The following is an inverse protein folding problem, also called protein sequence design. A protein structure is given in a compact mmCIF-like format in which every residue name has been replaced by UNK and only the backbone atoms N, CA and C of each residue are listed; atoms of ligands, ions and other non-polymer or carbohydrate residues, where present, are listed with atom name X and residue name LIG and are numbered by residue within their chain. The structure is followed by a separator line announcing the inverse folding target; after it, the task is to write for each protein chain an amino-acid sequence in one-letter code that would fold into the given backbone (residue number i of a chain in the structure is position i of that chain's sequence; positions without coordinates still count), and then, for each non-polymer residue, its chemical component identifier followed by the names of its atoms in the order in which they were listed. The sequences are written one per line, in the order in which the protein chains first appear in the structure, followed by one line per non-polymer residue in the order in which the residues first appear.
data_IF_866556874085
#
_entry.id   IF_866556874085
#
_cell.length_a   1.000
_cell.length_b   1.000
_cell.length_c   1.000
_cell.angle_alpha   90.00
_cell.angle_beta   90.00
_cell.angle_gamma   90.00
#
_symmetry.space_group_name_H-M   'P 1'
#
loop_
_entity.id
_entity.type
_entity.pdbx_description
1 polymer ?
#
# COMPACT_ATOMS: atom_id res chain seq x y z
N UNK A 1 19.53 -9.88 13.42
CA UNK A 1 18.30 -10.19 13.85
C UNK A 1 17.22 -10.91 13.29
N UNK A 2 16.91 -12.32 14.12
CA UNK A 2 16.27 -13.60 12.72
C UNK A 2 15.15 -12.94 11.83
N UNK A 3 15.81 -13.76 10.88
CA UNK A 3 14.44 -13.79 10.00
C UNK A 3 13.07 -14.71 10.37
N UNK A 4 11.95 -13.51 10.48
CA UNK A 4 10.86 -13.75 10.86
C UNK A 4 10.34 -15.22 9.93
N UNK A 5 10.48 -16.70 9.52
CA UNK A 5 9.75 -16.96 8.99
C UNK A 5 8.31 -17.17 8.48
N UNK A 6 8.41 -17.20 7.20
CA UNK A 6 6.90 -17.00 6.45
C UNK A 6 6.23 -18.12 6.52
N UNK A 7 4.77 -18.46 7.45
CA UNK A 7 4.58 -19.55 7.11
C UNK A 7 2.88 -19.43 6.46
N UNK A 8 2.86 -20.59 5.11
CA UNK A 8 1.91 -20.13 4.31
C UNK A 8 1.05 -21.37 4.21
N UNK A 9 0.02 -20.72 3.89
CA UNK A 9 -0.92 -22.39 3.63
C UNK A 9 -0.90 -22.51 2.13
N UNK A 10 -0.45 -23.47 2.01
CA UNK A 10 -0.07 -24.15 0.60
C UNK A 10 -1.54 -25.93 0.23
N UNK A 11 -1.81 -26.26 -0.65
CA UNK A 11 -2.52 -27.10 -0.60
C UNK A 11 -1.87 -29.07 0.17
N UNK A 12 -2.33 -29.45 1.02
CA UNK A 12 -1.58 -30.97 1.34
C UNK A 12 -1.24 -31.74 0.20
N UNK A 13 -0.33 -32.27 0.41
CA UNK A 13 0.44 -33.54 -0.73
C UNK A 13 -0.99 -34.30 -0.96
N UNK A 14 -1.78 -35.02 -0.44
CA UNK A 14 -3.30 -35.44 -1.15
C UNK A 14 -4.16 -35.10 -1.40
N UNK A 15 -4.45 -33.32 -0.77
CA UNK A 15 -5.02 -32.69 -2.07
C UNK A 15 -4.47 -32.21 -3.09
N UNK A 16 -3.35 -31.87 -3.64
CA UNK A 16 -2.74 -31.95 -4.81
C UNK A 16 -2.94 -33.05 -5.84
N UNK A 17 -2.70 -34.24 -5.24
CA UNK A 17 -3.32 -35.71 -5.60
C UNK A 17 -5.21 -36.01 -5.94
N UNK A 18 -5.67 -35.07 -5.24
CA UNK A 18 -7.27 -35.11 -5.46
C UNK A 18 -7.57 -36.10 -4.73
N UNK A 19 -6.97 -35.85 -3.35
CA UNK A 19 -7.37 -36.51 -2.31
C UNK A 19 -8.16 -35.57 -1.60
N UNK A 20 -8.93 -35.73 -1.25
CA UNK A 20 -9.50 -34.63 -0.18
C UNK A 20 -10.18 -34.72 0.69
N UNK A 21 -10.31 -34.99 1.94
CA UNK A 21 -10.95 -35.25 3.06
C UNK A 21 -12.48 -34.91 3.41
N UNK A 22 -13.14 -36.00 3.94
CA UNK A 22 -14.50 -35.75 3.65
C UNK A 22 -15.82 -36.40 2.54
N UNK A 23 -14.82 -36.58 1.35
CA UNK A 23 -15.03 -36.82 0.54
C UNK A 23 -15.19 -38.18 -0.25
N UNK A 24 -15.93 -39.41 -0.60
CA UNK A 24 -16.08 -40.50 -0.70
C UNK A 24 -15.22 -40.61 -2.00
N UNK A 25 -14.06 -41.69 -2.12
CA UNK A 25 -13.50 -41.95 -3.55
C UNK A 25 -13.93 -42.29 -4.61
N UNK A 26 -13.66 -41.57 -5.62
CA UNK A 26 -14.11 -41.77 -6.71
C UNK A 26 -14.13 -43.33 -7.26
N UNK A 27 -15.78 -43.51 -7.78
CA UNK A 27 -16.05 -45.12 -7.99
C UNK A 27 -16.11 -45.56 -9.80
N UNK A 28 -15.52 -44.25 -10.79
CA UNK A 28 -15.96 -44.54 -11.88
C UNK A 28 -14.26 -43.22 -12.60
N UNK A 29 -14.41 -43.37 -13.57
CA UNK A 29 -13.20 -42.66 -14.11
C UNK A 29 -13.98 -40.70 -14.34
N UNK A 30 -12.67 -39.64 -14.28
CA UNK A 30 -12.84 -38.75 -14.43
C UNK A 30 -14.52 -38.21 -15.24
N UNK A 31 -15.50 -37.38 -15.21
CA UNK A 31 -16.32 -37.00 -15.55
C UNK A 31 -16.22 -36.35 -17.67
N UNK A 32 -14.86 -35.72 -17.59
CA UNK A 32 -14.36 -34.78 -18.62
C UNK A 32 -13.20 -35.14 -18.77
N UNK A 33 -12.78 -36.98 -19.45
CA UNK A 33 -11.02 -37.23 -19.16
C UNK A 33 -10.49 -36.28 -20.25
N UNK A 34 -10.96 -35.66 -20.83
CA UNK A 34 -9.99 -35.00 -22.11
C UNK A 34 -9.59 -33.74 -21.39
N UNK A 35 -9.82 -33.36 -20.24
CA UNK A 35 -9.36 -31.88 -19.60
C UNK A 35 -9.05 -32.25 -17.94
N UNK A 36 -9.73 -33.28 -17.29
CA UNK A 36 -9.23 -34.00 -15.89
C UNK A 36 -8.64 -35.28 -15.90
N UNK A 37 -7.97 -35.46 -15.05
CA UNK A 37 -7.12 -36.43 -14.66
C UNK A 37 -7.46 -37.38 -13.53
N UNK A 38 -7.41 -38.22 -13.17
CA UNK A 38 -7.52 -39.24 -11.46
C UNK A 38 -5.93 -39.34 -11.51
N UNK A 39 -5.25 -38.26 -10.56
CA UNK A 39 -3.68 -38.29 -9.62
C UNK A 39 -3.74 -39.38 -9.22
N UNK A 40 -4.71 -40.05 -8.69
CA UNK A 40 -4.25 -41.28 -7.47
C UNK A 40 -5.43 -42.14 -7.89
N UNK A 41 -5.28 -43.31 -8.74
CA UNK A 41 -6.53 -44.04 -9.02
C UNK A 41 -6.80 -44.82 -7.41
N UNK A 42 -7.96 -45.26 -7.16
CA UNK A 42 -8.57 -45.84 -6.04
C UNK A 42 -8.14 -45.30 -4.82
N UNK A 43 -7.89 -43.93 -4.86
CA UNK A 43 -7.81 -43.21 -3.05
C UNK A 43 -8.65 -41.33 -3.86
N UNK A 44 -8.21 -40.88 -5.22
CA UNK A 44 -8.21 -39.39 -4.91
C UNK A 44 -10.25 -39.55 -4.93
N UNK A 45 -10.65 -38.66 -4.15
CA UNK A 45 -12.15 -37.98 -4.22
C UNK A 45 -12.38 -37.25 -4.85
N UNK A 46 -11.82 -36.51 -5.89
CA UNK A 46 -11.87 -35.39 -6.79
C UNK A 46 -10.95 -35.98 -8.16
N UNK A 47 -11.58 -35.53 -9.28
CA UNK A 47 -10.88 -35.09 -10.56
C UNK A 47 -9.91 -34.16 -10.27
N UNK A 48 -8.39 -33.87 -10.94
CA UNK A 48 -7.94 -32.77 -11.05
C UNK A 48 -8.02 -32.17 -12.62
N UNK A 49 -8.01 -31.29 -13.01
CA UNK A 49 -7.92 -30.67 -14.18
C UNK A 49 -6.44 -30.59 -15.26
N UNK A 50 -6.47 -30.52 -15.82
CA UNK A 50 -4.90 -31.17 -16.33
C UNK A 50 -3.80 -30.02 -16.78
N UNK A 51 -4.41 -28.63 -16.72
CA UNK A 51 -3.56 -27.67 -16.48
C UNK A 51 -3.88 -27.26 -15.10
N UNK A 52 -4.38 -27.38 -14.08
CA UNK A 52 -4.09 -27.05 -12.49
C UNK A 52 -2.81 -28.58 -12.39
N UNK A 53 -3.30 -29.64 -12.68
CA UNK A 53 -2.29 -30.95 -12.30
C UNK A 53 -0.70 -30.52 -12.29
N UNK A 54 -0.25 -29.91 -13.86
CA UNK A 54 0.33 -29.77 -14.49
C UNK A 54 1.24 -28.47 -14.44
N UNK A 55 0.95 -27.31 -14.52
CA UNK A 55 1.18 -25.99 -14.64
C UNK A 55 0.63 -24.99 -13.19
N UNK A 56 -0.67 -25.18 -12.60
CA UNK A 56 -0.88 -23.93 -11.89
C UNK A 56 -0.69 -24.57 -10.29
N UNK A 57 -0.71 -26.03 -10.17
CA UNK A 57 -0.33 -26.44 -8.64
C UNK A 57 1.38 -26.16 -8.26
N UNK A 58 1.94 -25.87 -9.38
CA UNK A 58 3.69 -25.86 -9.28
C UNK A 58 3.66 -23.98 -8.67
N UNK A 59 2.43 -23.12 -8.77
CA UNK A 59 2.70 -21.80 -8.41
C UNK A 59 2.51 -22.18 -6.69
N UNK A 60 1.96 -22.93 -6.04
CA UNK A 60 2.52 -23.36 -4.25
C UNK A 60 3.18 -24.15 -4.38
N UNK A 61 4.21 -23.68 -3.38
CA UNK A 61 5.41 -24.73 -2.94
C UNK A 61 5.26 -26.21 -2.26
N UNK A 62 5.65 -27.13 -2.12
CA UNK A 62 5.43 -28.30 -1.61
C UNK A 62 5.03 -28.18 0.23
N UNK A 63 4.04 -28.57 0.66
CA UNK A 63 4.14 -28.12 2.08
C UNK A 63 5.49 -29.00 3.11
N UNK A 64 6.22 -28.44 3.76
CA UNK A 64 6.95 -28.74 4.50
C UNK A 64 7.14 -28.54 6.38
N UNK A 65 5.38 -28.23 6.57
CA UNK A 65 5.28 -28.18 7.48
C UNK A 65 3.76 -29.26 8.03
N UNK A 66 3.07 -28.99 9.14
CA UNK A 66 2.13 -29.66 9.54
C UNK A 66 1.22 -29.25 8.48
N UNK A 67 0.26 -30.63 8.12
CA UNK A 67 -0.89 -30.35 8.06
C UNK A 67 -2.15 -29.38 9.11
N UNK A 68 -2.97 -28.35 8.14
CA UNK A 68 -3.71 -27.97 8.98
C UNK A 68 -4.76 -29.06 10.05
N UNK A 69 -5.05 -28.88 11.32
CA UNK A 69 -6.01 -29.34 12.27
C UNK A 69 -7.23 -29.39 11.78
N UNK A 70 -7.65 -28.06 11.03
CA UNK A 70 -9.33 -27.69 11.23
C UNK A 70 -9.43 -28.40 9.36
N UNK A 71 -8.40 -28.20 8.85
CA UNK A 71 -8.63 -28.61 7.55
C UNK A 71 -7.39 -29.36 6.67
N UNK A 72 -7.99 -30.69 6.66
CA UNK A 72 -6.52 -31.38 6.60
C UNK A 72 -6.08 -31.56 4.75
N UNK A 73 -7.02 -30.56 4.10
CA UNK A 73 -6.45 -30.58 2.90
C UNK A 73 -5.84 -29.54 2.58
N UNK A 74 -5.42 -28.48 3.40
CA UNK A 74 -4.00 -27.70 3.64
C UNK A 74 -2.73 -27.74 4.85
N UNK A 75 -2.27 -27.49 4.23
CA UNK A 75 -0.98 -27.62 4.99
C UNK A 75 -0.04 -26.73 5.25
N UNK A 76 1.26 -26.57 5.78
CA UNK A 76 2.01 -25.26 6.08
C UNK A 76 3.38 -25.18 5.10
N UNK A 77 3.62 -24.25 4.45
CA UNK A 77 4.88 -24.20 4.00
C UNK A 77 5.74 -23.48 4.96
N UNK A 78 6.66 -23.44 5.53
CA UNK A 78 7.41 -22.62 6.44
C UNK A 78 8.70 -22.58 5.35
N UNK A 79 9.31 -21.11 5.43
CA UNK A 79 10.35 -20.50 5.11
C UNK A 79 10.90 -19.72 5.90
N UNK A 80 12.37 -19.44 5.84
CA UNK A 80 13.16 -18.49 6.01
C UNK A 80 13.85 -17.85 4.97
N UNK A 81 13.20 -16.55 4.89
CA UNK A 81 13.76 -16.25 3.58
C UNK A 81 15.35 -15.04 4.12
N UNK A 82 16.87 -15.55 3.11
CA UNK A 82 17.60 -14.74 3.44
C UNK A 82 17.62 -13.47 2.83
N UNK A 83 17.16 -12.56 3.84
CA UNK A 83 17.56 -11.32 3.01
C UNK A 83 18.89 -10.53 3.49
N UNK A 84 19.65 -10.41 2.62
CA UNK A 84 21.00 -9.43 2.17
C UNK A 84 20.62 -7.99 1.72
N UNK A 85 20.98 -7.36 2.70
CA UNK A 85 21.34 -5.49 2.45
C UNK A 85 22.10 -5.59 2.66
N UNK A 86 22.53 -4.52 1.40
CA UNK A 86 23.78 -3.83 1.66
C UNK A 86 23.07 -1.86 1.68
N UNK A 87 24.24 -1.05 2.09
CA UNK A 87 23.39 -0.06 3.03
C UNK A 87 24.83 0.93 2.52
N UNK A 88 24.67 1.68 1.50
CA UNK A 88 25.73 2.86 1.48
C UNK A 88 25.55 4.28 1.79
N UNK A 89 26.21 4.39 2.96
CA UNK A 89 25.32 6.03 3.65
C UNK A 89 26.95 7.12 3.89
N UNK A 90 26.46 8.28 3.50
CA UNK A 90 27.23 9.35 3.60
C UNK A 90 26.43 10.35 4.46
N UNK A 91 27.38 10.88 5.51
CA UNK A 91 26.84 12.29 6.16
C UNK A 91 27.98 12.82 6.27
N UNK A 92 27.83 14.30 6.30
CA UNK A 92 28.62 15.32 6.72
C UNK A 92 27.72 16.28 7.45
N UNK A 93 28.75 16.86 7.99
CA UNK A 93 28.57 18.07 9.39
C UNK A 93 29.41 19.20 9.08
N UNK A 94 29.05 20.29 9.05
CA UNK A 94 29.96 21.21 9.06
C UNK A 94 29.29 22.09 10.22
N UNK A 95 29.95 22.73 10.88
CA UNK A 95 29.47 23.72 12.12
C UNK A 95 30.66 24.74 12.34
N UNK A 96 30.25 26.21 11.74
CA UNK A 96 30.85 27.31 11.33
C UNK A 96 30.65 28.26 12.38
N UNK A 97 31.73 29.11 13.54
CA UNK A 97 30.88 30.57 14.20
C UNK A 97 31.35 31.49 13.17
N UNK A 98 30.65 32.25 12.75
CA UNK A 98 31.24 33.00 11.50
C UNK A 98 31.79 34.12 12.59
N UNK A 99 30.77 34.65 14.05
CA UNK A 99 31.40 35.64 14.62
C UNK A 99 30.66 35.49 16.03
N UNK A 100 30.56 35.85 17.05
CA UNK A 100 30.29 35.69 18.48
C UNK A 100 28.51 35.80 18.22
N UNK A 101 27.99 36.64 17.52
CA UNK A 101 26.75 36.82 17.24
C UNK A 101 26.10 35.19 16.52
N UNK A 102 26.59 35.11 15.19
CA UNK A 102 26.15 33.90 14.23
C UNK A 102 27.25 33.04 14.18
N UNK A 103 26.36 31.63 14.52
CA UNK A 103 26.71 30.64 13.64
C UNK A 103 25.86 29.79 12.88
N UNK A 104 26.61 29.08 11.94
CA UNK A 104 26.17 28.52 10.79
C UNK A 104 26.19 26.90 11.21
N UNK A 105 25.14 25.80 11.27
CA UNK A 105 25.42 25.03 10.75
C UNK A 105 24.75 24.14 9.45
N UNK A 106 25.14 23.01 9.12
CA UNK A 106 24.86 22.18 7.92
C UNK A 106 25.07 20.98 7.97
N UNK A 107 24.33 20.06 7.40
CA UNK A 107 24.32 18.44 7.40
C UNK A 107 23.84 18.08 6.24
N UNK A 108 24.59 17.24 5.28
CA UNK A 108 23.97 16.52 4.29
C UNK A 108 24.40 15.15 4.76
N UNK A 109 23.26 14.33 4.70
CA UNK A 109 22.85 13.13 4.53
C UNK A 109 22.40 12.16 3.33
N UNK A 110 23.00 11.75 2.90
CA UNK A 110 22.79 10.35 1.72
C UNK A 110 22.79 9.10 2.43
N UNK A 111 21.71 8.26 2.03
CA UNK A 111 21.42 6.71 2.26
C UNK A 111 20.68 6.15 1.24
N UNK A 112 21.82 5.04 0.64
CA UNK A 112 21.39 4.04 -0.40
C UNK A 112 21.02 2.47 -0.09
N UNK A 113 19.64 2.09 0.49
CA UNK A 113 20.05 0.44 0.89
C UNK A 113 18.55 -0.05 0.33
N UNK A 114 19.60 -0.81 -0.95
CA UNK A 114 18.54 -1.91 -1.61
C UNK A 114 19.12 -3.04 -0.64
N UNK A 115 17.58 -3.63 -0.76
CA UNK A 115 17.50 -5.36 -0.77
C UNK A 115 16.74 -6.21 -1.69
N UNK A 116 17.46 -8.02 -1.80
CA UNK A 116 16.47 -8.60 -2.76
C UNK A 116 16.16 -9.42 -1.30
N UNK A 117 15.03 -10.08 -1.41
CA UNK A 117 14.56 -11.11 -0.86
C UNK A 117 13.83 -12.19 -1.62
N UNK A 118 13.33 -13.35 -2.06
CA UNK A 118 12.32 -14.39 -2.31
C UNK A 118 11.21 -13.98 -1.39
N UNK A 119 10.06 -13.99 -2.30
CA UNK A 119 8.74 -13.46 -1.78
C UNK A 119 8.03 -14.57 -1.02
N UNK A 120 7.40 -14.56 -0.09
CA UNK A 120 6.45 -15.05 0.35
C UNK A 120 6.74 -16.98 0.43
N UNK A 121 5.97 -17.52 -0.97
CA UNK A 121 6.81 -18.80 -1.34
C UNK A 121 8.06 -19.26 -1.98
N UNK A 122 8.84 -18.15 -1.99
CA UNK A 122 10.54 -18.38 -2.50
C UNK A 122 10.41 -19.07 -3.93
N UNK A 123 9.23 -18.42 -4.91
CA UNK A 123 8.95 -18.36 -6.04
C UNK A 123 9.19 -17.58 -7.19
N UNK A 124 9.53 -16.36 -6.12
CA UNK A 124 10.35 -15.26 -7.12
C UNK A 124 10.93 -14.31 -6.26
N UNK A 125 11.79 -13.44 -6.68
CA UNK A 125 12.30 -12.51 -6.07
C UNK A 125 12.27 -10.62 -6.40
N UNK A 126 11.81 -10.40 -4.82
CA UNK A 126 11.65 -8.83 -5.02
C UNK A 126 12.69 -8.31 -4.40
N UNK A 127 12.88 -6.93 -5.23
CA UNK A 127 14.05 -6.40 -4.49
C UNK A 127 12.82 -4.80 -4.42
N UNK A 128 13.49 -4.60 -3.16
CA UNK A 128 13.33 -2.98 -2.85
C UNK A 128 14.51 -2.00 -2.37
N UNK A 129 14.23 -0.71 -2.53
CA UNK A 129 15.51 -0.22 -2.63
C UNK A 129 14.91 1.29 -1.97
N UNK A 130 15.90 2.06 -1.03
CA UNK A 130 15.22 3.36 -0.56
C UNK A 130 16.42 4.31 -0.47
N UNK A 131 16.45 5.18 -1.57
CA UNK A 131 17.34 6.37 -1.41
C UNK A 131 16.86 7.74 -0.80
N UNK A 132 17.31 8.18 0.06
CA UNK A 132 17.42 9.15 0.91
C UNK A 132 18.13 10.48 0.62
N UNK A 133 18.37 11.69 0.18
CA UNK A 133 19.16 12.63 0.53
C UNK A 133 18.26 13.98 1.30
N UNK A 134 18.77 14.10 2.52
CA UNK A 134 18.80 14.80 3.47
C UNK A 134 19.83 16.07 3.44
N UNK A 135 19.12 17.06 3.40
CA UNK A 135 19.70 18.49 3.37
C UNK A 135 19.66 18.89 4.42
N UNK A 136 20.00 19.79 5.95
CA UNK A 136 19.33 20.60 6.68
C UNK A 136 20.14 21.93 6.86
N UNK A 137 20.33 22.78 7.04
CA UNK A 137 20.84 24.57 7.21
C UNK A 137 20.45 24.99 7.97
N UNK A 138 21.16 25.24 8.93
CA UNK A 138 20.62 26.35 10.49
C UNK A 138 21.18 27.36 10.74
N UNK A 139 20.95 28.79 10.99
CA UNK A 139 21.21 29.49 10.94
C UNK A 139 21.01 30.13 12.74
N UNK A 140 22.26 30.34 13.48
CA UNK A 140 21.94 30.72 14.54
C UNK A 140 22.01 32.58 14.86
N UNK A 141 21.58 33.23 15.37
CA UNK A 141 21.74 34.53 15.51
C UNK A 141 21.58 34.94 17.04
N UNK A 142 22.44 35.48 17.68
CA UNK A 142 22.26 36.38 19.08
C UNK A 142 21.75 37.74 18.64
N UNK A 143 20.67 38.43 19.15
CA UNK A 143 20.81 39.73 18.58
C UNK A 143 21.05 40.43 20.01
N UNK A 144 20.77 39.76 21.10
CA UNK A 144 21.07 40.08 22.48
C UNK A 144 21.28 38.70 23.87
N UNK A 145 21.90 39.32 24.58
CA UNK A 145 21.41 38.29 25.75
C UNK A 145 20.73 37.44 26.04
N UNK A 146 19.38 38.12 25.97
CA UNK A 146 18.19 37.89 26.58
C UNK A 146 17.38 37.85 24.63
N UNK A 147 17.93 37.98 23.72
CA UNK A 147 16.87 37.25 22.51
C UNK A 147 17.71 36.65 21.44
N UNK A 148 17.50 35.43 21.03
CA UNK A 148 18.53 34.85 20.44
C UNK A 148 17.17 34.05 18.92
N UNK A 149 17.59 33.87 18.27
CA UNK A 149 17.13 33.20 16.82
C UNK A 149 17.43 32.15 16.18
N UNK A 150 16.95 31.11 15.95
CA UNK A 150 17.33 30.13 15.25
C UNK A 150 16.39 29.81 13.64
N UNK A 151 17.00 30.02 12.62
CA UNK A 151 16.15 29.73 11.42
C UNK A 151 16.57 28.77 10.65
N UNK A 152 16.42 27.38 10.48
CA UNK A 152 16.67 26.39 9.51
C UNK A 152 15.85 26.37 8.33
N UNK A 153 16.24 25.59 7.49
CA UNK A 153 15.96 24.88 5.87
C UNK A 153 16.48 23.33 5.84
N UNK A 154 15.20 22.93 5.59
CA UNK A 154 15.72 21.95 5.12
C UNK A 154 14.43 21.07 3.35
N UNK A 155 15.26 20.28 3.35
CA UNK A 155 15.25 19.21 2.31
C UNK A 155 15.34 18.05 2.12
N UNK A 156 14.26 16.94 1.54
CA UNK A 156 14.05 15.88 2.20
C UNK A 156 13.95 15.22 0.78
N UNK A 157 14.63 14.37 0.17
CA UNK A 157 14.35 13.79 -1.01
C UNK A 157 14.15 12.21 -0.49
N UNK A 158 13.23 11.76 -0.57
CA UNK A 158 13.41 10.16 -0.62
C UNK A 158 12.74 9.32 -2.57
N UNK A 159 13.82 8.81 -3.21
CA UNK A 159 13.29 7.80 -3.83
C UNK A 159 13.21 6.44 -3.54
N UNK A 160 11.96 5.50 -3.17
CA UNK A 160 11.56 4.10 -3.10
C UNK A 160 11.19 3.30 -3.99
N UNK A 161 11.82 2.42 -4.21
CA UNK A 161 10.70 1.00 -4.62
C UNK A 161 10.76 -0.15 -4.25
N UNK A 162 9.19 -0.30 -4.04
CA UNK A 162 9.14 -1.32 -3.13
C UNK A 162 8.10 -2.67 -3.72
N UNK A 163 8.63 -3.73 -3.51
CA UNK A 163 8.46 -5.06 -3.99
C UNK A 163 8.39 -4.76 -5.47
N UNK A 164 9.65 -4.49 -5.93
CA UNK A 164 9.50 -5.01 -7.77
C UNK A 164 10.29 -6.46 -7.78
N UNK A 165 9.21 -6.67 -8.15
CA UNK A 165 9.61 -8.35 -8.85
C UNK A 165 11.00 -8.51 -9.77
N UNK A 166 11.66 -8.82 -9.26
CA UNK A 166 13.14 -9.11 -10.32
C UNK A 166 13.64 -10.51 -11.05
N UNK A 167 12.79 -11.59 -10.81
CA UNK A 167 13.25 -12.80 -11.17
C UNK A 167 12.08 -13.92 -10.86
N UNK A 168 11.80 -14.45 -11.45
CA UNK A 168 10.92 -15.99 -10.97
C UNK A 168 12.29 -16.71 -10.55
N UNK A 169 12.11 -17.42 -9.16
CA UNK A 169 12.73 -18.62 -8.69
C UNK A 169 12.85 -19.98 -9.09
N UNK A 170 10.87 -19.66 -9.34
CA UNK A 170 10.14 -20.88 -10.30
C UNK A 170 9.96 -21.01 -11.33
N UNK A 171 9.93 -21.39 -12.11
CA UNK A 171 9.69 -21.56 -13.90
C UNK A 171 8.40 -21.16 -14.21
N UNK A 172 7.54 -21.55 -13.64
CA UNK A 172 6.16 -21.51 -13.56
C UNK A 172 5.65 -19.95 -13.32
N UNK A 173 6.59 -19.19 -12.89
CA UNK A 173 6.25 -17.56 -12.61
C UNK A 173 6.59 -17.02 -14.00
N UNK A 174 7.81 -17.09 -14.77
CA UNK A 174 8.13 -16.52 -15.71
C UNK A 174 7.02 -17.37 -17.22
N UNK A 175 6.18 -18.50 -17.07
CA UNK A 175 5.67 -18.86 -18.24
C UNK A 175 4.47 -18.06 -19.05
N UNK A 176 5.02 -17.74 -20.22
CA UNK A 176 4.22 -16.50 -20.42
C UNK A 176 2.63 -17.47 -20.88
N UNK A 177 2.65 -18.53 -21.28
CA UNK A 177 1.49 -19.66 -21.40
C UNK A 177 0.28 -19.27 -20.41
N UNK A 178 0.55 -19.34 -19.14
CA UNK A 178 -0.37 -18.88 -18.06
C UNK A 178 -0.89 -17.76 -17.83
N UNK A 179 -0.54 -16.81 -18.64
CA UNK A 179 -0.99 -15.33 -19.23
C UNK A 179 -2.38 -15.13 -19.00
N UNK A 180 -3.01 -14.13 -18.17
CA UNK A 180 -4.08 -13.90 -18.48
C UNK A 180 -3.89 -12.51 -18.36
N UNK A 181 -3.26 -11.48 -18.48
CA UNK A 181 -2.95 -10.13 -18.46
C UNK A 181 -2.33 -9.81 -19.61
N UNK A 182 -2.26 -9.06 -20.75
CA UNK A 182 -1.37 -8.80 -21.82
C UNK A 182 -0.17 -8.51 -21.43
N UNK A 183 0.65 -9.25 -21.56
CA UNK A 183 2.22 -8.53 -21.35
C UNK A 183 2.48 -9.08 -20.22
N UNK A 184 2.15 -10.49 -19.56
CA UNK A 184 2.18 -10.49 -18.51
C UNK A 184 2.29 -12.40 -17.77
N UNK A 185 3.69 -13.05 -17.24
CA UNK A 185 3.35 -14.31 -17.24
C UNK A 185 2.25 -14.97 -16.42
N UNK A 186 2.33 -14.75 -15.06
CA UNK A 186 0.93 -16.03 -14.94
C UNK A 186 0.28 -14.99 -13.74
N UNK A 187 -0.74 -15.16 -13.50
CA UNK A 187 -2.05 -14.41 -12.50
C UNK A 187 -1.36 -15.14 -11.06
N UNK A 188 -1.82 -13.91 -10.13
CA UNK A 188 -2.17 -14.50 -8.59
C UNK A 188 -3.01 -15.01 -8.63
N UNK A 189 -3.12 -16.13 -7.44
CA UNK A 189 -4.11 -17.10 -7.15
C UNK A 189 -4.61 -16.63 -6.07
N UNK A 190 -6.33 -16.50 -5.79
CA UNK A 190 -6.53 -16.62 -4.46
C UNK A 190 -7.37 -17.46 -4.18
N UNK A 191 -7.00 -18.43 -3.15
CA UNK A 191 -8.02 -19.69 -3.11
C UNK A 191 -8.48 -19.45 -1.68
N UNK A 192 -9.53 -20.02 -2.06
CA UNK A 192 -10.09 -20.05 -0.08
C UNK A 192 -9.17 -21.38 0.49
N UNK A 193 -8.78 -21.27 1.61
CA UNK A 193 -8.09 -21.53 2.98
C UNK A 193 -6.58 -21.53 2.64
N UNK A 194 -6.18 -21.27 1.18
CA UNK A 194 -4.49 -20.95 1.33
C UNK A 194 -4.24 -19.60 1.16
N UNK A 195 -2.93 -19.28 1.15
CA UNK A 195 -2.56 -17.87 1.06
C UNK A 195 -2.20 -17.88 -0.26
N UNK A 196 -2.05 -16.54 -0.79
CA UNK A 196 -2.41 -16.02 -2.04
C UNK A 196 -1.00 -15.86 -2.54
N UNK A 197 -0.96 -16.82 -3.72
CA UNK A 197 0.61 -16.88 -4.59
C UNK A 197 0.48 -14.92 -5.49
N UNK A 198 2.27 -14.80 -5.59
CA UNK A 198 2.46 -13.56 -6.59
C UNK A 198 2.03 -13.97 -7.58
N UNK A 199 2.05 -12.29 -8.29
CA UNK A 199 1.86 -13.05 -9.98
C UNK A 199 2.96 -12.57 -10.34
N UNK A 200 3.28 -13.22 -11.74
CA UNK A 200 4.71 -13.77 -12.29
C UNK A 200 5.23 -12.50 -12.68
N UNK A 201 6.02 -12.55 -13.86
CA UNK A 201 6.58 -11.25 -14.82
C UNK A 201 6.08 -10.28 -15.91
N UNK A 202 6.14 -9.15 -16.21
CA UNK A 202 6.83 -8.45 -15.26
C UNK A 202 5.85 -7.89 -13.73
N UNK A 203 6.17 -8.33 -12.48
CA UNK A 203 5.36 -8.17 -11.43
C UNK A 203 4.83 -6.71 -10.74
N UNK A 204 4.22 -6.78 -9.95
CA UNK A 204 3.09 -5.29 -9.25
C UNK A 204 4.61 -5.03 -8.23
N UNK A 205 4.76 -3.10 -8.93
CA UNK A 205 5.81 -2.50 -7.92
C UNK A 205 5.04 -1.61 -7.36
N UNK A 206 5.42 -0.83 -6.51
CA UNK A 206 5.36 0.75 -6.16
C UNK A 206 6.89 1.36 -6.25
N UNK A 207 6.75 2.75 -6.95
CA UNK A 207 7.98 3.15 -6.61
C UNK A 207 7.35 4.65 -6.34
N UNK A 208 8.08 5.50 -5.44
CA UNK A 208 7.24 6.95 -5.08
C UNK A 208 8.38 7.74 -5.14
N UNK A 209 8.19 8.94 -5.17
CA UNK A 209 9.29 10.16 -5.26
C UNK A 209 8.22 11.13 -4.31
N UNK A 210 9.03 11.27 -2.90
CA UNK A 210 8.33 12.56 -1.72
C UNK A 210 9.80 13.13 -1.69
N UNK A 211 9.37 14.68 -1.83
CA UNK A 211 9.94 15.63 -1.69
C UNK A 211 9.77 16.74 -0.51
N UNK A 212 10.02 16.79 0.33
CA UNK A 212 9.39 17.69 1.36
C UNK A 212 10.91 19.17 1.36
N UNK A 213 10.03 20.57 1.31
CA UNK A 213 10.87 21.83 1.27
C UNK A 213 10.08 22.30 2.55
N UNK A 214 11.30 22.33 3.79
CA UNK A 214 10.89 22.35 4.97
C UNK A 214 11.97 24.07 5.48
N UNK A 215 11.22 24.79 6.31
CA UNK A 215 11.19 25.91 6.86
C UNK A 215 10.97 26.01 8.33
N UNK A 216 11.75 26.42 9.13
CA UNK A 216 11.50 26.79 10.62
C UNK A 216 12.32 27.46 11.26
N UNK A 217 11.54 28.42 12.01
CA UNK A 217 11.92 29.32 12.73
C UNK A 217 11.72 29.06 13.96
N UNK A 218 12.71 29.24 15.32
CA UNK A 218 12.44 29.29 16.72
C UNK A 218 13.24 30.57 17.09
N UNK A 219 12.50 31.52 17.70
CA UNK A 219 13.25 32.42 18.52
C UNK A 219 12.74 32.06 19.83
N UNK A 220 13.91 32.41 20.72
CA UNK A 220 13.88 32.65 22.38
C UNK A 220 14.09 34.54 22.88
N UNK A 221 13.20 34.49 23.63
CA UNK A 221 13.05 35.79 24.15
C UNK A 221 13.39 35.79 25.83
N UNK A 222 14.06 36.17 26.62
CA UNK A 222 14.01 36.35 28.01
C UNK A 222 13.87 38.07 28.58
N UNK A 223 12.07 38.45 29.61
CA UNK A 223 12.06 39.62 29.41
C UNK A 223 11.30 39.39 31.15
N UNK A 224 12.18 39.98 31.79
CA UNK A 224 11.93 39.83 33.25
C UNK A 224 11.79 38.85 33.61
N UNK A 225 10.35 38.53 34.03
CA UNK A 225 10.11 37.49 34.90
C UNK A 225 9.44 36.12 33.70
N UNK A 226 9.42 36.68 32.32
CA UNK A 226 9.10 36.00 31.32
C UNK A 226 9.68 34.92 30.72
N UNK A 227 10.08 33.89 30.37
CA UNK A 227 10.65 33.20 29.18
C UNK A 227 10.04 32.47 28.00
N UNK A 228 9.64 33.53 27.05
CA UNK A 228 8.98 33.22 26.09
C UNK A 228 9.95 32.28 24.60
N UNK A 229 9.15 31.63 24.62
CA UNK A 229 9.47 30.41 22.93
C UNK A 229 8.49 30.55 21.82
N UNK A 230 9.02 31.11 20.75
CA UNK A 230 7.84 31.29 19.94
C UNK A 230 8.65 31.02 18.34
N UNK A 231 7.45 30.81 17.07
CA UNK A 231 8.05 30.35 16.10
C UNK A 231 7.25 29.58 15.18
N UNK A 232 7.88 29.35 14.05
CA UNK A 232 7.16 29.68 12.73
C UNK A 232 7.26 27.89 12.11
N UNK A 233 6.81 27.24 11.42
CA UNK A 233 6.89 26.18 10.87
C UNK A 233 6.20 26.22 9.37
N UNK A 234 6.89 25.35 8.14
CA UNK A 234 6.45 25.92 7.12
C UNK A 234 6.59 24.69 5.73
N UNK A 235 6.19 23.60 5.67
CA UNK A 235 6.31 22.24 4.67
C UNK A 235 5.48 21.77 3.82
N UNK A 236 6.24 22.45 2.37
CA UNK A 236 6.06 21.78 1.39
C UNK A 236 6.28 20.23 1.03
N UNK A 237 5.51 19.57 1.11
CA UNK A 237 5.07 18.00 0.61
C UNK A 237 4.40 17.71 -0.59
N UNK A 238 5.69 17.22 -1.50
CA UNK A 238 5.19 16.75 -2.66
C UNK A 238 5.48 14.92 -2.62
N UNK A 239 4.27 14.31 -2.96
CA UNK A 239 4.34 12.74 -2.59
C UNK A 239 3.84 12.15 -4.20
N UNK A 240 4.79 11.64 -5.16
CA UNK A 240 3.94 11.38 -6.54
C UNK A 240 4.77 10.00 -6.53
N UNK A 241 3.93 8.82 -5.89
CA UNK A 241 3.34 7.85 -6.12
C UNK A 241 3.34 6.81 -7.71
N UNK A 242 3.82 5.92 -8.01
CA UNK A 242 3.08 5.13 -9.37
C UNK A 242 3.71 3.77 -9.06
N UNK A 243 2.19 3.75 -8.76
CA UNK A 243 1.53 1.89 -8.25
C UNK A 243 1.24 0.98 -9.77
N UNK A 244 1.52 -0.25 -9.74
CA UNK A 244 0.18 -1.32 -10.34
C UNK A 244 -0.20 -1.63 -10.04
N UNK A 245 -1.68 -2.13 -10.56
CA UNK A 245 -2.95 -2.42 -9.65
C UNK A 245 -3.40 -3.72 -10.14
N UNK A 246 -2.92 -5.05 -9.71
CA UNK A 246 -2.74 -6.66 -10.37
C UNK A 246 -2.18 -6.71 -11.78
N UNK A 247 -1.10 -6.27 -11.84
CA UNK A 247 -0.73 -5.99 -13.30
C UNK A 247 -0.79 -7.29 -14.43
N UNK A 248 -0.65 -8.53 -13.36
CA UNK A 248 -0.39 -9.83 -13.76
C UNK A 248 -2.11 -10.65 -13.67
N UNK A 249 -3.09 -9.86 -12.67
CA UNK A 249 -4.52 -9.89 -12.89
C UNK A 249 -4.45 -10.86 -11.43
N UNK A 250 -5.77 -11.26 -11.04
CA UNK A 250 -5.97 -12.07 -9.61
C UNK A 250 -7.39 -12.65 -9.99
N UNK A 251 -6.81 -14.81 -9.94
CA UNK A 251 -8.01 -15.52 -10.18
C UNK A 251 -8.33 -15.56 -8.89
N UNK A 252 -9.75 -15.87 -8.06
CA UNK A 252 -10.63 -16.44 -6.92
C UNK A 252 -10.92 -17.61 -7.56
N UNK A 253 -10.96 -18.13 -6.31
CA UNK A 253 -10.97 -19.68 -6.51
C UNK A 253 -11.79 -19.53 -4.46
N UNK A 254 -12.63 -18.91 -4.56
CA UNK A 254 -13.97 -18.75 -3.28
C UNK A 254 -14.83 -19.86 -3.81
N UNK A 255 -15.16 -20.91 -2.61
CA UNK A 255 -16.20 -21.57 -2.62
C UNK A 255 -17.49 -20.64 -2.31
N UNK A 256 -18.56 -21.27 -2.78
CA UNK A 256 -20.22 -20.25 -2.96
C UNK A 256 -20.44 -21.33 -2.08
N UNK A 257 -20.91 -20.76 -0.88
CA UNK A 257 -21.56 -21.71 -0.14
C UNK A 257 -23.28 -21.35 -0.37
N UNK A 258 -23.44 -22.74 -1.29
CA UNK A 258 -25.16 -23.15 -1.99
C UNK A 258 -24.91 -24.30 -1.82
N UNK A 259 -25.46 -24.57 -0.95
CA UNK A 259 -25.52 -26.55 -0.67
C UNK A 259 -26.77 -26.80 -1.55
N UNK A 260 -27.68 -25.93 -2.27
CA UNK A 260 -28.60 -26.56 -3.37
C UNK A 260 -28.28 -26.23 -4.59
N UNK A 261 -26.85 -26.19 -4.96
CA UNK A 261 -26.62 -25.44 -6.47
C UNK A 261 -26.30 -26.83 -7.16
N UNK A 262 -25.81 -27.67 -6.64
CA UNK A 262 -24.82 -28.97 -7.16
C UNK A 262 -23.35 -28.73 -7.55
N UNK A 263 -22.78 -27.15 -6.91
CA UNK A 263 -21.54 -26.73 -6.81
C UNK A 263 -20.35 -27.82 -6.31
N UNK A 264 -19.76 -28.25 -7.55
CA UNK A 264 -18.71 -29.50 -7.01
C UNK A 264 -17.33 -28.84 -6.18
N UNK A 265 -17.61 -27.62 -6.00
CA UNK A 265 -16.63 -27.00 -5.26
C UNK A 265 -16.40 -26.82 -3.52
N UNK A 266 -16.87 -28.12 -3.29
CA UNK A 266 -16.47 -28.78 -1.87
C UNK A 266 -16.20 -29.72 -1.12
N UNK A 267 -14.23 -30.12 -0.98
CA UNK A 267 -14.63 -28.56 0.00
C UNK A 267 -13.71 -27.82 -0.80
N UNK A 268 -13.32 -26.07 -0.04
CA UNK A 268 -13.48 -24.97 -0.95
C UNK A 268 -11.91 -25.52 -2.43
N UNK A 269 -10.95 -26.07 -1.49
CA UNK A 269 -9.82 -26.09 -2.57
C UNK A 269 -10.38 -27.26 -3.64
N UNK A 270 -11.44 -27.55 -3.98
CA UNK A 270 -11.93 -28.45 -4.64
C UNK A 270 -12.14 -27.37 -6.46
N UNK A 271 -12.65 -26.19 -5.91
CA UNK A 271 -12.33 -25.27 -6.76
C UNK A 271 -11.22 -24.67 -7.52
N UNK A 272 -10.33 -24.72 -6.79
CA UNK A 272 -8.69 -25.25 -7.65
C UNK A 272 -8.35 -25.85 -8.37
N UNK A 273 -9.01 -27.10 -7.74
CA UNK A 273 -8.32 -28.27 -8.65
C UNK A 273 -9.61 -28.96 -9.75
N UNK A 274 -10.16 -28.39 -9.66
CA UNK A 274 -11.51 -28.43 -10.94
C UNK A 274 -11.66 -27.56 -12.00
N UNK A 275 -10.49 -26.54 -11.58
CA UNK A 275 -10.42 -24.79 -12.57
C UNK A 275 -11.66 -24.42 -12.53
N UNK A 276 -12.28 -24.24 -11.68
CA UNK A 276 -13.96 -23.28 -10.92
C UNK A 276 -13.08 -21.96 -10.92
N UNK A 277 -12.96 -21.12 -11.26
CA UNK A 277 -12.35 -19.84 -10.51
C UNK A 277 -13.74 -18.97 -10.59
N UNK A 278 -14.24 -18.03 -9.77
CA UNK A 278 -15.23 -17.20 -9.33
C UNK A 278 -14.60 -15.70 -10.18
N UNK A 279 -13.68 -15.10 -10.08
CA UNK A 279 -13.56 -14.42 -10.99
C UNK A 279 -11.99 -13.94 -11.28
N UNK A 280 -11.58 -13.61 -12.14
CA UNK A 280 -10.56 -12.51 -12.64
C UNK A 280 -10.36 -11.68 -12.91
N UNK A 281 -9.70 -10.51 -11.97
CA UNK A 281 -9.63 -9.19 -11.96
C UNK A 281 -7.98 -8.15 -12.34
N UNK A 282 -8.03 -7.36 -12.70
CA UNK A 282 -6.77 -6.65 -12.61
C UNK A 282 -6.73 -5.19 -13.63
N UNK A 283 -6.09 -4.61 -13.66
CA UNK A 283 -5.87 -3.26 -13.87
C UNK A 283 -5.71 -2.95 -15.23
N UNK A 284 -6.83 -1.65 -15.70
CA UNK A 284 -6.68 -1.99 -17.02
C UNK A 284 -6.58 -0.08 -17.01
N UNK A 285 -5.13 0.52 -17.74
CA UNK A 285 -4.05 -0.43 -17.97
C UNK A 285 -3.76 -0.53 -16.02
N UNK A 286 -2.51 -0.79 -15.79
CA UNK A 286 -2.18 -1.43 -14.63
C UNK A 286 -1.81 -0.41 -13.83
N UNK A 287 -1.59 0.58 -14.88
CA UNK A 287 -0.52 1.50 -13.59
C UNK A 287 -1.29 2.86 -13.50
N UNK A 288 -1.28 3.67 -11.88
CA UNK A 288 -1.91 4.55 -11.76
C UNK A 288 -1.55 5.65 -11.30
N UNK A 289 -0.37 6.38 -11.79
CA UNK A 289 0.41 7.42 -10.93
C UNK A 289 -0.44 8.24 -10.96
N UNK A 290 0.17 9.33 -9.57
CA UNK A 290 -0.35 10.36 -8.75
C UNK A 290 0.19 11.21 -8.41
N UNK A 291 0.19 12.50 -8.12
CA UNK A 291 1.29 13.42 -7.60
C UNK A 291 0.80 14.75 -6.66
N UNK A 292 0.30 13.45 -5.48
CA UNK A 292 -0.02 14.51 -3.93
C UNK A 292 0.42 16.32 -4.02
N UNK A 293 0.17 16.63 -3.32
CA UNK A 293 0.46 18.18 -3.09
C UNK A 293 -0.02 18.39 -1.74
N UNK A 294 0.33 18.75 -0.92
CA UNK A 294 0.21 19.34 0.68
C UNK A 294 0.93 20.28 1.40
N UNK A 295 0.69 21.28 2.04
CA UNK A 295 0.98 22.08 2.83
C UNK A 295 1.01 22.18 4.12
N UNK A 296 1.78 22.14 5.22
CA UNK A 296 2.05 22.51 6.68
C UNK A 296 2.39 23.53 6.95
N UNK A 297 1.80 24.17 7.55
CA UNK A 297 1.89 25.43 7.95
C UNK A 297 1.58 25.48 9.89
N UNK A 298 2.31 26.01 10.63
CA UNK A 298 2.09 25.95 11.94
C UNK A 298 3.12 27.17 12.96
N UNK A 299 2.38 27.45 13.92
CA UNK A 299 2.87 28.66 14.81
C UNK A 299 2.93 28.01 15.75
N UNK A 300 3.50 28.97 17.09
CA UNK A 300 3.65 28.69 18.80
C UNK A 300 4.44 30.01 19.20
N UNK A 301 3.60 29.72 20.53
CA UNK A 301 4.02 30.20 21.41
C UNK A 301 3.79 29.89 22.79
N UNK A 302 4.86 30.14 23.72
CA UNK A 302 4.99 29.39 24.68
C UNK A 302 6.00 30.10 25.87
N UNK A 303 5.21 30.55 27.21
CA UNK A 303 5.94 31.15 28.05
C UNK A 303 5.72 30.53 29.46
N UNK A 304 7.33 30.27 29.64
CA UNK A 304 7.60 30.11 31.19
C UNK A 304 7.44 31.56 31.70
N UNK A 305 6.56 31.61 32.60
CA UNK A 305 6.01 32.74 33.73
C UNK A 305 6.61 32.32 35.37
N UNK A 306 7.87 33.10 35.64
CA UNK A 306 7.96 33.07 37.27
C UNK A 306 6.98 33.76 38.05
N UNK A 307 6.09 33.15 38.16
CA UNK A 307 4.90 34.18 38.59
C UNK A 307 5.45 34.79 40.40
N UNK A 308 5.84 33.74 41.21
CA UNK A 308 6.93 33.66 41.86
C UNK A 308 8.25 32.97 41.91
N UNK A 309 8.82 33.24 43.19
CA UNK A 309 10.44 32.34 43.56
C UNK A 309 10.47 30.96 43.60
N UNK A 310 9.07 30.53 44.06
CA UNK A 310 9.05 29.59 44.14
C UNK A 310 7.43 28.57 42.89
N UNK A 311 7.18 29.58 42.24
CA UNK A 311 5.91 29.08 41.32
C UNK A 311 6.09 29.94 39.83
N UNK A 312 6.04 28.59 39.06
CA UNK A 312 5.87 29.20 37.46
C UNK A 312 5.37 28.62 36.66
N UNK A 313 4.42 29.24 36.15
CA UNK A 313 3.38 28.75 35.06
C UNK A 313 3.49 28.09 33.77
N UNK A 314 3.52 27.89 32.58
CA UNK A 314 4.04 27.19 31.87
C UNK A 314 2.59 27.47 30.74
N UNK A 315 2.73 28.13 30.17
CA UNK A 315 1.72 28.47 28.73
C UNK A 315 2.01 28.32 27.72
N UNK A 316 1.31 27.68 26.63
CA UNK A 316 1.39 27.57 25.58
C UNK A 316 0.26 27.61 24.69
N UNK A 317 0.64 28.11 23.47
CA UNK A 317 -0.47 28.02 22.35
C UNK A 317 0.53 27.29 21.18
N UNK A 318 0.37 26.33 19.93
CA UNK A 318 0.09 25.89 18.99
C UNK A 318 -0.75 25.90 18.10
N UNK A 319 -0.99 26.65 16.82
CA UNK A 319 -1.94 26.31 15.86
C UNK A 319 -0.75 25.42 14.50
N UNK A 320 -1.82 24.57 14.21
CA UNK A 320 -0.99 23.78 13.12
C UNK A 320 -2.43 23.14 12.28
N UNK A 321 -1.81 23.92 10.94
CA UNK A 321 -2.68 23.32 9.89
C UNK A 321 -1.65 22.65 8.80
N UNK A 322 -2.37 21.61 8.10
CA UNK A 322 -1.99 21.10 6.83
C UNK A 322 -3.36 21.36 5.20
N UNK A 323 -2.54 22.14 4.61
CA UNK A 323 -3.96 21.91 3.18
C UNK A 323 -4.34 20.68 2.72
N UNK A 324 -5.94 20.73 2.46
CA UNK A 324 -5.96 19.20 2.18
C UNK A 324 -5.81 19.13 0.80
N UNK A 325 -5.48 17.82 0.92
CA UNK A 325 -4.24 17.05 -0.17
C UNK A 325 -4.90 17.44 -1.63
N UNK A 326 -4.21 17.53 -2.42
CA UNK A 326 -4.73 17.98 -4.54
C UNK A 326 -3.73 17.00 -5.11
N UNK A 327 -3.84 16.81 -5.84
CA UNK A 327 -2.77 15.77 -6.94
C UNK A 327 -2.71 16.90 -8.26
N UNK A 328 -1.79 16.58 -8.77
CA UNK A 328 -1.41 17.63 -9.69
C UNK A 328 -1.73 17.32 -11.03
N UNK A 329 -2.97 16.59 -11.44
CA UNK A 329 -3.61 16.47 -12.73
C UNK A 329 -5.35 16.58 -12.21
N UNK A 330 -5.48 16.70 -10.90
CA UNK A 330 -6.78 16.26 -10.29
C UNK A 330 -7.59 14.81 -10.58
N UNK A 331 -6.03 13.88 -10.33
CA UNK A 331 -7.24 12.75 -10.34
C UNK A 331 -7.54 12.04 -8.86
N UNK A 332 -7.90 12.95 -7.94
CA UNK A 332 -8.73 12.33 -6.97
C UNK A 332 -10.10 12.27 -6.88
N UNK A 333 -10.46 11.56 -6.14
CA UNK A 333 -12.02 11.19 -6.23
C UNK A 333 -12.74 10.83 -4.71
N UNK A 334 -13.70 11.37 -4.31
CA UNK A 334 -14.34 11.19 -3.38
C UNK A 334 -15.63 10.92 -3.47
N UNK A 335 -16.25 10.22 -2.61
CA UNK A 335 -17.66 9.49 -2.02
C UNK A 335 -18.04 9.64 -1.04
N UNK A 336 -18.85 11.31 -0.88
CA UNK A 336 -19.09 11.56 0.68
C UNK A 336 -19.92 10.58 0.94
N UNK A 337 -20.98 10.25 0.78
CA UNK A 337 -21.68 9.68 1.30
C UNK A 337 -21.93 8.71 0.36
N UNK A 338 -22.14 7.31 0.79
CA UNK A 338 -22.18 5.83 0.36
C UNK A 338 -23.57 5.86 -0.54
N UNK A 339 -24.26 6.11 -0.41
CA UNK A 339 -25.72 6.29 -1.36
C UNK A 339 -25.25 7.60 -2.23
N UNK A 340 -24.43 8.28 -2.04
CA UNK A 340 -23.98 9.11 -3.11
C UNK A 340 -24.07 8.52 -4.94
N UNK A 341 -24.62 8.76 -6.09
CA UNK A 341 -24.92 8.28 -7.13
C UNK A 341 -23.35 8.45 -8.06
N UNK A 342 -22.80 9.48 -7.86
CA UNK A 342 -21.20 9.44 -8.32
C UNK A 342 -20.53 10.07 -7.20
N UNK A 343 -19.40 10.10 -7.77
CA UNK A 343 -17.91 10.50 -6.51
C UNK A 343 -18.34 12.13 -7.01
N UNK A 344 -17.52 12.78 -6.41
CA UNK A 344 -16.87 14.11 -6.86
C UNK A 344 -15.50 14.16 -6.98
N UNK A 345 -14.95 14.53 -8.00
CA UNK A 345 -13.56 14.76 -8.13
C UNK A 345 -12.60 15.79 -8.06
N UNK A 346 -11.79 15.80 -8.23
CA UNK A 346 -9.94 16.79 -7.91
C UNK A 346 -10.15 17.55 -9.51
N UNK A 347 -11.02 17.33 -10.67
CA UNK A 347 -10.43 17.84 -11.67
C UNK A 347 -11.70 18.62 -12.35
N UNK A 348 -11.56 19.62 -13.06
CA UNK A 348 -12.58 20.16 -13.90
C UNK A 348 -12.54 19.39 -15.29
N UNK A 349 -11.60 18.45 -16.06
CA UNK A 349 -11.27 17.92 -16.93
C UNK A 349 -12.71 17.54 -17.51
N UNK A 350 -13.16 17.74 -18.53
CA UNK A 350 -14.46 17.44 -19.60
C UNK A 350 -14.56 15.72 -19.51
N UNK A 351 -13.21 15.76 -20.27
CA UNK A 351 -13.29 13.85 -20.21
C UNK A 351 -13.08 13.43 -18.89
N UNK A 352 -12.77 13.70 -17.85
CA UNK A 352 -13.08 12.84 -16.63
C UNK A 352 -14.82 13.13 -16.04
N UNK A 353 -15.30 14.19 -16.45
CA UNK A 353 -16.69 13.91 -16.35
C UNK A 353 -17.56 13.74 -17.00
N UNK A 354 -16.82 12.94 -18.25
CA UNK A 354 -17.18 12.23 -19.32
C UNK A 354 -17.42 10.52 -18.97
N UNK A 355 -18.55 10.79 -19.85
CA UNK A 355 -19.10 9.04 -19.61
C UNK A 355 -17.91 8.01 -19.71
N UNK A 356 -17.63 7.16 -18.34
CA UNK A 356 -16.56 6.09 -18.23
C UNK A 356 -17.92 4.60 -18.44
N UNK A 357 -17.78 3.86 -19.60
CA UNK A 357 -18.29 3.09 -19.82
C UNK A 357 -19.89 3.23 -19.54
N UNK A 358 -20.63 4.22 -20.11
CA UNK A 358 -21.67 4.16 -20.45
C UNK A 358 -22.36 5.42 -18.66
N UNK A 359 -21.87 5.19 -18.08
CA UNK A 359 -21.67 5.72 -16.71
C UNK A 359 -20.99 7.93 -16.62
N UNK A 360 -21.83 8.79 -15.71
CA UNK A 360 -21.15 10.00 -15.60
C UNK A 360 -19.63 10.11 -14.91
N UNK A 361 -19.11 10.75 -15.27
CA UNK A 361 -17.86 9.98 -14.14
C UNK A 361 -17.87 10.87 -12.90
N UNK A 362 -18.63 11.71 -12.92
CA UNK A 362 -17.90 13.12 -11.66
C UNK A 362 -19.55 13.70 -11.30
N UNK A 363 -20.11 13.32 -10.21
CA UNK A 363 -21.14 14.55 -9.73
C UNK A 363 -20.35 16.41 -9.90
N UNK A 364 -19.50 16.64 -9.65
CA UNK A 364 -19.15 17.54 -9.75
C UNK A 364 -17.48 17.66 -9.13
N UNK A 365 -16.47 19.28 -9.38
CA UNK A 365 -15.47 19.36 -8.59
C UNK A 365 -15.20 19.37 -7.25
N UNK A 366 -14.91 18.80 -6.35
CA UNK A 366 -14.56 19.05 -4.68
C UNK A 366 -13.02 19.00 -4.32
N UNK A 367 -12.68 19.31 -3.29
CA UNK A 367 -11.97 19.18 -2.24
C UNK A 367 -12.40 17.45 -2.13
N UNK A 368 -11.09 16.53 -1.52
CA UNK A 368 -11.17 15.08 -1.39
C UNK A 368 -11.64 14.47 0.34
N UNK A 369 -11.91 16.01 1.09
CA UNK A 369 -12.59 16.32 2.13
C UNK A 369 -12.55 17.56 2.64
N UNK A 370 -13.47 17.80 3.24
CA UNK A 370 -13.29 19.51 3.96
C UNK A 370 -12.22 19.45 4.76
N UNK A 371 -11.40 20.58 4.84
CA UNK A 371 -9.92 20.89 5.73
C UNK A 371 -10.59 20.58 7.28
N UNK A 372 -10.30 19.63 8.24
CA UNK A 372 -10.36 19.21 9.54
C UNK A 372 -9.10 20.70 10.08
N UNK A 373 -8.04 20.61 9.63
CA UNK A 373 -7.10 21.42 10.13
C UNK A 373 -6.99 22.69 10.66
N UNK A 374 -8.06 23.25 9.98
CA UNK A 374 -7.88 24.79 10.31
C UNK A 374 -8.17 25.34 11.69
N UNK A 375 -8.91 24.77 12.32
CA UNK A 375 -9.02 24.56 13.77
C UNK A 375 -8.17 23.79 14.96
N UNK A 376 -7.02 23.16 14.01
CA UNK A 376 -6.23 22.74 15.03
C UNK A 376 -5.49 23.75 15.89
N UNK A 377 -6.23 24.41 17.53
CA UNK A 377 -5.84 24.75 18.36
C UNK A 377 -4.87 23.69 19.49
N UNK A 378 -4.01 23.77 19.63
CA UNK A 378 -2.85 23.15 20.77
C UNK A 378 -2.21 23.62 21.85
N UNK A 379 -3.42 24.01 22.97
CA UNK A 379 -3.17 24.44 24.63
C UNK A 379 -2.79 23.62 24.98
N UNK A 380 -1.52 24.16 26.20
CA UNK A 380 -0.53 23.61 26.61
C UNK A 380 -0.74 24.94 28.14
N UNK A 381 -0.94 24.27 29.30
CA UNK A 381 -0.57 24.62 30.83
C UNK A 381 -0.18 23.35 31.74
N UNK A 382 0.89 23.97 32.16
CA UNK A 382 1.62 23.66 33.41
C UNK A 382 1.99 24.34 34.63
N UNK A 383 2.08 23.98 35.09
CA UNK A 383 2.78 24.76 36.87
C UNK A 383 4.05 23.67 37.03
N UNK A 384 4.61 24.35 37.95
CA UNK A 384 5.70 23.68 38.80
C UNK A 384 5.60 24.92 39.75
N UNK A 385 5.49 23.78 41.39
CA UNK A 385 5.66 24.93 42.45
C UNK A 385 6.19 23.83 43.62
N UNK A 386 7.24 25.01 44.17
CA UNK A 386 7.80 24.22 45.91
C UNK A 386 6.79 24.88 46.57
N UNK A 387 5.99 24.65 47.14
CA UNK A 387 5.01 24.80 48.31
C UNK A 387 5.57 25.72 49.55
N UNK A 388 6.88 25.20 49.86
CA UNK A 388 7.90 25.51 50.81
C UNK A 388 8.88 26.45 50.97
N UNK A 389 9.00 26.55 49.45
CA UNK A 389 9.87 27.79 48.93
C UNK A 389 11.46 27.37 49.40
N UNK A 390 11.76 25.84 49.66
CA UNK A 390 13.05 25.26 50.47
C UNK A 390 13.61 24.26 49.65
N UNK A 391 13.02 24.38 48.33
CA UNK A 391 13.43 22.90 47.31
C UNK A 391 13.27 21.91 47.63
N UNK A 392 12.84 21.40 48.97
CA UNK A 392 12.79 20.09 49.33
C UNK A 392 11.37 19.15 48.62
N UNK A 393 9.83 20.27 48.35
CA UNK A 393 8.76 19.10 48.19
C UNK A 393 8.47 20.07 46.14
N UNK A 394 8.54 19.59 45.05
CA UNK A 394 8.23 19.91 44.26
C UNK A 394 6.47 19.21 43.72
N UNK A 395 5.75 20.54 43.25
CA UNK A 395 4.13 19.89 42.73
C UNK A 395 4.44 19.96 41.16
N UNK A 396 3.65 19.23 40.41
CA UNK A 396 3.62 19.95 39.00
C UNK A 396 2.68 19.15 38.41
N UNK A 397 2.07 19.89 37.59
CA UNK A 397 0.94 19.21 36.75
C UNK A 397 1.12 20.11 35.61
N UNK A 398 -0.28 19.36 34.58
CA UNK A 398 -0.35 20.32 32.88
C UNK A 398 -1.43 18.96 32.35
N UNK A 399 -1.63 20.10 31.75
CA UNK A 399 -2.91 19.58 31.04
C UNK A 399 -2.17 20.09 29.18
N UNK A 400 -2.75 19.20 28.41
CA UNK A 400 -2.63 19.34 26.70
C UNK A 400 -3.39 18.78 25.68
N UNK A 401 -3.45 19.47 24.66
CA UNK A 401 -4.26 19.37 23.34
C UNK A 401 -3.20 18.77 22.10
N UNK A 402 -3.23 18.05 21.43
CA UNK A 402 -1.88 17.58 20.71
C UNK A 402 -3.26 17.29 19.27
N UNK A 403 -3.33 17.24 18.32
CA UNK A 403 -3.92 16.88 16.51
C UNK A 403 -2.93 16.05 15.98
N UNK A 404 -3.90 15.50 15.13
CA UNK A 404 -3.27 14.47 14.20
C UNK A 404 -3.05 14.85 12.76
N UNK A 405 -2.53 15.02 12.14
CA UNK A 405 -2.20 15.75 10.96
C UNK A 405 -2.65 14.96 9.45
N UNK A 406 -3.42 14.99 8.48
CA UNK A 406 -4.01 14.28 7.51
C UNK A 406 -2.52 14.55 6.42
N UNK A 407 -1.42 13.66 6.69
CA UNK A 407 -0.71 13.84 5.68
C UNK A 407 -0.90 13.31 4.16
N UNK A 408 -0.18 13.01 3.08
CA UNK A 408 -0.15 12.58 2.20
C UNK A 408 -0.03 11.05 2.11
N UNK A 409 0.82 10.80 2.77
CA UNK A 409 1.26 9.48 3.24
C UNK A 409 0.03 8.52 3.56
N UNK A 410 -1.25 8.85 4.28
CA UNK A 410 -2.29 8.26 4.54
C UNK A 410 -3.21 8.02 3.12
N UNK A 411 -2.99 8.58 2.38
CA UNK A 411 -4.10 8.53 1.29
C UNK A 411 -3.54 7.95 -0.14
N UNK A 412 -1.97 6.69 0.12
CA UNK A 412 -1.82 5.85 -1.10
C UNK A 412 -3.10 5.05 -0.88
N UNK A 413 -3.22 4.59 -2.44
CA UNK A 413 -4.20 3.58 -2.83
C UNK A 413 -5.47 4.47 -3.28
N UNK A 414 -5.46 5.69 -4.11
CA UNK A 414 -6.90 6.23 -4.89
C UNK A 414 -6.72 5.62 -6.65
N UNK A 415 -6.53 4.50 -6.35
CA UNK A 415 -7.26 3.63 -7.65
C UNK A 415 -8.21 3.48 -8.24
N UNK A 416 -9.13 4.42 -8.11
CA UNK A 416 -10.72 4.66 -8.22
C UNK A 416 -11.11 5.78 -9.65
N UNK A 417 -12.23 4.62 -10.17
CA UNK A 417 -12.85 5.21 -11.20
C UNK A 417 -13.79 6.85 -10.57
N UNK A 418 -13.39 7.93 -11.81
CA UNK A 418 -13.18 7.62 -12.95
C UNK A 418 -11.85 6.92 -13.74
N UNK A 419 -10.30 8.20 -12.98
CA UNK A 419 -9.16 7.94 -13.07
C UNK A 419 -8.61 6.69 -13.41
N UNK A 420 -9.23 5.43 -12.93
CA UNK A 420 -8.40 4.26 -12.68
C UNK A 420 -9.78 3.23 -13.28
N UNK A 421 -9.50 2.55 -14.04
CA UNK A 421 -10.49 1.43 -14.15
C UNK A 421 -9.99 -0.05 -13.97
N UNK A 422 -10.86 -0.55 -13.05
CA UNK A 422 -10.34 -2.37 -13.10
C UNK A 422 -11.43 -2.72 -13.37
N UNK A 423 -10.54 -4.04 -14.32
CA UNK A 423 -11.57 -4.91 -14.72
C UNK A 423 -11.76 -5.83 -14.22
N UNK A 424 -13.37 -6.82 -14.34
CA UNK A 424 -13.44 -8.12 -13.35
C UNK A 424 -14.62 -8.59 -13.81
N UNK A 425 -13.81 -9.98 -13.95
CA UNK A 425 -15.05 -10.67 -14.57
C UNK A 425 -15.62 -11.30 -14.14
N UNK A 426 -16.57 -11.83 -13.93
CA UNK A 426 -17.32 -12.68 -13.13
C UNK A 426 -17.73 -13.86 -13.76
N UNK A 427 -17.60 -15.23 -13.09
CA UNK A 427 -18.17 -16.38 -13.45
C UNK A 427 -19.77 -16.43 -13.44
N UNK A 428 -19.91 -16.47 -14.87
CA UNK A 428 -21.46 -16.52 -15.16
C UNK A 428 -21.97 -17.28 -16.15
N UNK A 429 -23.67 -17.79 -16.35
CA UNK A 429 -23.43 -18.75 -17.90
C UNK A 429 -23.25 -18.11 -19.41
N UNK A 430 -23.26 -16.31 -18.67
CA UNK A 430 -23.10 -15.08 -20.06
C UNK A 430 -21.55 -15.04 -20.15
N UNK A 431 -20.20 -15.47 -19.02
CA UNK A 431 -19.10 -14.86 -18.90
C UNK A 431 -17.99 -16.50 -18.39
N UNK A 432 -18.12 -17.84 -18.72
CA UNK A 432 -18.07 -18.83 -17.80
C UNK A 432 -16.54 -18.90 -17.73
N UNK A 433 -16.20 -18.84 -16.95
CA UNK A 433 -14.77 -19.13 -16.13
C UNK A 433 -13.77 -20.28 -16.29
N UNK A 434 -15.13 -21.60 -15.94
CA UNK A 434 -14.36 -22.60 -16.02
C UNK A 434 -13.62 -23.23 -17.51
N UNK A 435 -12.65 -23.86 -17.14
CA UNK A 435 -12.01 -24.19 -19.08
C UNK A 435 -11.25 -23.03 -18.94
N UNK A 436 -11.23 -21.73 -19.01
CA UNK A 436 -10.86 -20.65 -19.22
C UNK A 436 -8.99 -20.76 -19.42
N UNK A 437 -8.76 -21.38 -18.38
CA UNK A 437 -7.23 -21.23 -17.63
C UNK A 437 -6.09 -21.75 -18.59
N UNK A 438 -5.15 -20.78 -18.90
CA UNK A 438 -4.26 -21.15 -19.82
C UNK A 438 -4.69 -21.06 -21.30
N UNK A 439 -5.81 -20.34 -21.39
CA UNK A 439 -6.06 -19.48 -22.85
C UNK A 439 -5.59 -18.25 -22.43
N UNK A 440 -4.71 -17.83 -23.70
CA UNK A 440 -4.18 -16.42 -23.62
C UNK A 440 -5.02 -15.38 -23.55
N UNK A 441 -4.93 -14.00 -23.59
CA UNK A 441 -5.82 -13.23 -23.33
C UNK A 441 -6.68 -12.45 -24.25
N UNK A 442 -5.65 -13.10 -25.20
CA UNK A 442 -5.89 -12.15 -26.39
C UNK A 442 -6.61 -13.25 -27.50
N UNK A 443 -7.15 -14.44 -26.93
CA UNK A 443 -7.32 -15.57 -27.71
C UNK A 443 -9.20 -15.38 -27.93
N UNK A 444 -9.95 -15.28 -29.14
CA UNK A 444 -10.89 -15.47 -28.69
C UNK A 444 -11.75 -16.48 -27.76
N UNK A 445 -12.62 -16.36 -26.94
CA UNK A 445 -12.83 -17.23 -26.17
C UNK A 445 -12.44 -17.33 -24.89
N UNK A 446 -11.48 -16.74 -24.71
CA UNK A 446 -10.73 -15.89 -22.81
C UNK A 446 -11.62 -15.22 -22.33
N UNK A 447 -11.75 -15.68 -20.90
CA UNK A 447 -12.70 -14.79 -19.73
C UNK A 447 -12.38 -13.23 -19.90
N UNK A 448 -10.86 -12.61 -20.76
CA UNK A 448 -10.70 -11.67 -21.08
C UNK A 448 -10.46 -10.97 -22.52
N UNK A 449 -10.67 -11.99 -23.23
CA UNK A 449 -10.91 -11.27 -24.27
C UNK A 449 -12.09 -9.95 -24.89
N UNK A 450 -13.01 -10.41 -24.45
CA UNK A 450 -14.38 -9.51 -24.09
C UNK A 450 -14.24 -8.00 -23.95
N UNK A 451 -12.71 -7.72 -22.68
CA UNK A 451 -12.48 -6.72 -22.27
C UNK A 451 -11.61 -5.72 -23.01
N UNK A 452 -10.61 -6.57 -23.49
CA UNK A 452 -9.43 -5.90 -24.88
C UNK A 452 -9.98 -5.84 -26.18
N UNK A 453 -11.74 -7.06 -26.65
CA UNK A 453 -11.76 -6.84 -28.28
C UNK A 453 -12.69 -5.95 -28.19
N UNK A 454 -13.03 -4.62 -27.55
CA UNK A 454 -13.80 -3.55 -27.36
C UNK A 454 -13.44 -2.56 -28.34
N UNK A 455 -13.16 -3.11 -29.92
CA UNK A 455 -13.36 -2.87 -31.17
C UNK A 455 -14.74 -2.21 -30.95
N UNK A 456 -15.18 -0.87 -31.32
CA UNK A 456 -16.49 -0.02 -31.15
C UNK A 456 -17.46 -0.99 -31.70
N UNK A 457 -18.60 -1.39 -31.46
CA UNK A 457 -19.36 -1.93 -32.30
C UNK A 457 -20.24 -0.77 -33.60
N UNK A 458 -19.95 -0.93 -34.52
CA UNK A 458 -20.42 -0.05 -35.72
C UNK A 458 -21.66 0.42 -35.19
N UNK A 459 -21.44 1.92 -34.74
CA UNK A 459 -22.69 2.96 -33.86
C UNK A 459 -22.56 2.99 -32.29
N UNK A 460 -21.83 2.01 -31.40
CA UNK A 460 -21.43 2.76 -30.55
C UNK A 460 -19.45 3.14 -30.38
N UNK A 461 -19.40 4.88 -30.29
CA UNK A 461 -17.84 5.25 -30.57
C UNK A 461 -17.18 4.98 -28.89
N UNK A 462 -16.57 3.93 -29.05
CA UNK A 462 -15.73 3.54 -27.95
C UNK A 462 -14.83 4.60 -27.98
N UNK A 463 -14.91 5.71 -27.44
CA UNK A 463 -13.44 6.67 -27.30
C UNK A 463 -12.37 5.84 -26.25
N UNK A 464 -11.10 5.15 -26.46
CA UNK A 464 -10.00 5.37 -26.57
C UNK A 464 -9.31 6.61 -27.01
#
# INVERSE_FOLDING_TARGET
EGAASQNSAVPSENARLGILAGQPVLTGPCPHPATQTNLAPGRATTCVDNMIASKYLALFQHPNGPVNPNDPNVANFVFAPTRVVHENFLTTRLDHKISDTNSLFGTYNYDDSPFSTPHGFNTTSVRSEVKRNIVALEWNHVFSPAFVNTARLGYNRNFTTNNLLTGAIQPAFADPSLGMMPGYDTPGILASGLSRTAGGLPGGFTFFRWNSYQFYDDAFLTRGTHSLKFGFAGENMRYNPWTLYLPTGLLRFIAKPNPNSGDPCSPAIQCLLLNHPNSLEGGLPPTFPRGYRSTLVGGYIQDDWHVRHNLTLNMGLRYEMNTVISERQGKLTSLRNITDPLPTCGTSAPSATNVVLGKPGCAGVAPIFSNPTLRNFEPRFGFAWDPSGNGKTAVRGGFAIFDVLPLPGYFFSQAWAPFFLTGTVVDSPASPLSGTLGIPPTAAGSAYSNFFSQTPKPGCTSPL
#
